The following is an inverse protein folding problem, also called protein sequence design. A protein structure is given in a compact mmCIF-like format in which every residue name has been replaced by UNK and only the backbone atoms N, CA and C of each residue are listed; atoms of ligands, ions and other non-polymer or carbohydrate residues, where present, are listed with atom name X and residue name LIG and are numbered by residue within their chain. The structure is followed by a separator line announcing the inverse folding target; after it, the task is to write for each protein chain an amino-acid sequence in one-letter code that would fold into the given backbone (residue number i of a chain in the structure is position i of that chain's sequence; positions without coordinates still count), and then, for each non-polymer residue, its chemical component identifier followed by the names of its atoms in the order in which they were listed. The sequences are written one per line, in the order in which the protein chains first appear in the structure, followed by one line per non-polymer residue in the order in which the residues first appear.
data_IF_964065126481
#
_entry.id   IF_964065126481
#
_cell.length_a   1.000
_cell.length_b   1.000
_cell.length_c   1.000
_cell.angle_alpha   90.00
_cell.angle_beta   90.00
_cell.angle_gamma   90.00
#
_symmetry.space_group_name_H-M   'P 1'
#
loop_
_entity.id
_entity.type
_entity.pdbx_description
1 polymer ?
#
# COMPACT_ATOMS: atom_id res chain seq x y z
N UNK A 1 -12.38 5.67 -1.38
CA UNK A 1 -11.76 5.66 0.03
C UNK A 1 -10.30 6.79 -0.61
N UNK A 2 -9.66 6.88 0.92
CA UNK A 2 -8.58 7.93 1.17
C UNK A 2 -7.63 7.41 2.05
N UNK A 3 -6.49 7.33 1.49
CA UNK A 3 -5.78 6.84 2.48
C UNK A 3 -4.94 8.53 2.96
N UNK A 4 -4.24 8.78 4.24
CA UNK A 4 -4.09 9.67 4.51
C UNK A 4 -2.48 9.21 5.81
N UNK A 5 -1.10 10.00 5.58
CA UNK A 5 -0.21 9.02 6.53
C UNK A 5 0.42 10.55 7.00
N UNK A 6 0.91 10.77 7.90
CA UNK A 6 2.63 11.29 8.32
C UNK A 6 3.35 10.07 9.27
N UNK A 7 4.25 10.96 9.64
CA UNK A 7 5.30 10.11 10.36
C UNK A 7 5.39 9.44 11.80
N UNK A 8 3.71 9.29 12.16
CA UNK A 8 3.30 8.68 13.46
C UNK A 8 1.77 8.13 13.10
N UNK A 9 0.76 8.45 12.15
CA UNK A 9 -0.23 7.98 11.92
C UNK A 9 -0.62 7.40 10.75
N UNK A 10 -1.27 7.08 10.23
CA UNK A 10 -1.91 6.28 9.09
C UNK A 10 -3.42 6.32 9.08
N UNK A 11 -4.37 6.64 8.41
CA UNK A 11 -5.61 6.57 8.17
C UNK A 11 -6.65 6.32 6.89
N UNK A 12 -7.75 5.87 7.11
CA UNK A 12 -8.23 5.17 6.31
C UNK A 12 -9.53 5.98 6.26
N UNK A 13 -9.60 6.78 5.44
CA UNK A 13 -11.29 7.88 5.23
C UNK A 13 -12.30 6.90 4.03
N UNK A 14 -13.41 6.62 4.49
CA UNK A 14 -14.34 6.18 3.27
C UNK A 14 -15.42 7.49 3.27
N UNK A 15 -16.26 6.95 1.68
CA UNK A 15 -16.70 8.08 1.44
C UNK A 15 -18.22 8.48 2.19
N UNK A 16 -18.06 7.56 3.45
CA UNK A 16 -19.81 7.40 4.01
C UNK A 16 -19.62 8.15 5.19
N UNK A 17 -18.21 8.86 5.11
CA UNK A 17 -17.67 9.29 6.97
C UNK A 17 -17.11 8.23 8.18
N UNK A 18 -16.85 7.34 7.54
CA UNK A 18 -15.76 6.35 8.44
C UNK A 18 -14.60 6.71 8.66
N UNK A 19 -13.88 6.94 9.32
CA UNK A 19 -12.33 6.78 9.48
C UNK A 19 -11.64 5.61 10.45
N UNK A 20 -10.69 5.13 9.96
CA UNK A 20 -10.17 3.74 10.24
C UNK A 20 -8.97 4.05 10.70
N UNK A 21 -8.25 3.70 11.86
CA UNK A 21 -6.29 3.81 11.53
C UNK A 21 -6.50 2.17 11.42
N UNK A 22 -5.36 1.63 11.09
CA UNK A 22 -5.22 0.11 10.27
C UNK A 22 -4.51 -0.73 11.77
N UNK A 23 -4.05 -1.45 11.88
CA UNK A 23 -3.28 -1.91 13.09
C UNK A 23 -1.59 -2.22 12.57
N UNK A 24 -1.90 -2.57 10.87
CA UNK A 24 -1.03 -2.81 10.65
C UNK A 24 -0.23 -1.87 9.96
N UNK A 25 1.17 -1.03 10.29
CA UNK A 25 1.86 -0.15 9.06
C UNK A 25 1.96 -0.09 7.52
N UNK A 26 0.74 -0.79 7.27
CA UNK A 26 0.46 -0.87 5.92
C UNK A 26 -0.49 -0.54 5.38
N UNK A 27 -0.87 0.51 4.12
CA UNK A 27 -2.26 0.20 3.71
C UNK A 27 -2.46 0.02 2.14
N UNK A 28 -3.23 -0.42 1.58
CA UNK A 28 -3.43 -0.07 -0.11
C UNK A 28 -4.77 0.01 0.04
N UNK A 29 -5.10 0.96 -1.42
CA UNK A 29 -6.77 1.12 -1.58
C UNK A 29 -6.10 1.35 -3.41
N UNK A 30 -7.74 1.28 -3.83
CA UNK A 30 -7.13 1.02 -5.59
C UNK A 30 -8.03 -0.32 -5.66
N UNK A 31 -7.90 -0.77 -7.34
CA UNK A 31 -8.27 -1.89 -7.76
C UNK A 31 -7.26 -2.86 -7.53
N UNK A 32 -5.72 -2.54 -7.62
CA UNK A 32 -4.84 -3.50 -7.43
C UNK A 32 -3.97 -3.55 -5.33
N UNK A 33 -4.96 -2.76 -4.90
CA UNK A 33 -5.06 -2.39 -3.46
C UNK A 33 -4.72 -4.23 -2.84
N UNK A 34 -5.37 -5.09 -2.62
CA UNK A 34 -5.39 -6.20 -2.21
C UNK A 34 -3.97 -6.67 -2.18
N UNK A 35 -3.54 -7.22 -3.67
CA UNK A 35 -2.63 -7.57 -4.07
C UNK A 35 -1.54 -7.31 -3.80
N UNK A 36 -1.39 -5.40 -3.51
CA UNK A 36 0.01 -4.89 -3.61
C UNK A 36 0.24 -5.18 -1.73
N UNK A 37 -1.10 -5.13 -1.01
CA UNK A 37 -1.11 -5.05 0.45
C UNK A 37 -0.64 -6.92 0.93
N UNK A 38 -1.24 -7.78 -0.17
CA UNK A 38 -0.76 -9.01 0.19
C UNK A 38 1.18 -9.02 0.19
N UNK A 39 1.26 -8.59 -0.80
CA UNK A 39 3.06 -8.82 -1.68
C UNK A 39 3.63 -7.70 -0.09
N UNK A 40 3.00 -6.69 0.14
CA UNK A 40 4.04 -6.00 1.23
C UNK A 40 4.05 -6.86 2.30
N UNK A 41 2.84 -7.81 2.60
CA UNK A 41 2.81 -7.96 4.04
C UNK A 41 3.79 -9.30 4.19
N UNK A 42 3.65 -9.92 3.21
CA UNK A 42 4.93 -10.69 2.82
C UNK A 42 6.46 -10.54 3.00
N UNK A 43 6.68 -9.26 1.95
CA UNK A 43 8.27 -8.70 2.45
C UNK A 43 8.28 -8.04 3.15
N UNK A 44 7.57 -7.43 3.75
CA UNK A 44 7.57 -6.74 5.52
C UNK A 44 8.15 -8.07 6.29
N UNK A 45 7.74 -9.12 6.22
CA UNK A 45 8.14 -10.29 7.54
C UNK A 45 8.86 -11.39 6.68
N UNK A 46 9.61 -11.17 5.54
CA UNK A 46 10.33 -12.58 5.21
C UNK A 46 11.80 -12.14 4.15
N UNK A 47 11.40 -10.43 4.14
CA UNK A 47 12.83 -10.03 3.31
C UNK A 47 13.86 -9.02 4.03
N UNK A 48 14.90 -8.62 3.51
CA UNK A 48 15.08 -7.56 4.23
C UNK A 48 15.30 -6.07 3.37
N UNK A 49 13.90 -5.67 2.64
CA UNK A 49 13.94 -4.79 1.87
C UNK A 49 13.46 -4.10 2.72
N UNK A 50 13.99 -2.73 2.37
CA UNK A 50 13.82 -1.46 3.09
C UNK A 50 12.41 -0.75 2.80
N UNK A 51 11.44 0.35 3.41
CA UNK A 51 10.23 0.17 3.12
C UNK A 51 10.02 0.87 1.90
N UNK A 52 10.75 1.29 0.92
CA UNK A 52 10.87 2.01 -0.24
C UNK A 52 10.55 0.94 -1.47
N UNK A 53 12.33 0.12 -1.04
CA UNK A 53 11.61 -1.25 -1.91
C UNK A 53 10.73 -2.06 -1.51
N UNK A 54 9.82 -2.05 -0.49
CA UNK A 54 8.47 -3.12 0.19
C UNK A 54 7.84 -2.46 -1.36
N UNK A 55 7.48 -1.36 -1.00
CA UNK A 55 6.68 -0.46 -2.08
C UNK A 55 6.30 -0.71 -3.22
N UNK A 56 7.66 -0.51 -3.97
CA UNK A 56 8.14 -0.71 -4.76
C UNK A 56 7.72 -1.88 -5.58
N UNK A 57 8.41 -3.21 -5.17
CA UNK A 57 8.19 -4.32 -5.30
C UNK A 57 6.27 -4.70 -5.72
N UNK A 58 5.91 -4.47 -4.14
CA UNK A 58 4.29 -5.09 -4.22
C UNK A 58 3.52 -3.89 -5.03
N UNK A 59 3.82 -2.70 -5.42
CA UNK A 59 3.16 -2.39 -6.61
C UNK A 59 3.63 -3.18 -8.27
N UNK A 60 4.92 -3.25 -8.32
CA UNK A 60 4.90 -3.97 -9.48
C UNK A 60 4.25 -5.46 -9.41
N UNK A 61 3.82 -6.28 -8.70
CA UNK A 61 3.47 -7.31 -8.20
C UNK A 61 1.80 -6.64 -8.19
N UNK A 62 0.87 -5.90 -7.70
CA UNK A 62 0.41 -5.58 -8.06
C UNK A 62 -0.41 -5.41 -9.35
N UNK A 63 0.54 -4.58 -10.43
CA UNK A 63 0.53 -4.41 -11.53
C UNK A 63 0.73 -5.71 -12.58
N UNK A 64 1.32 -6.75 -12.60
CA UNK A 64 1.26 -8.15 -13.21
C UNK A 64 0.19 -8.56 -12.96
N UNK A 65 -0.89 -8.53 -11.94
CA UNK A 65 -1.60 -9.40 -11.51
C UNK A 65 -3.32 -8.34 -11.77
N UNK A 66 -3.55 -7.08 -11.92
CA UNK A 66 -4.43 -7.07 -11.77
C UNK A 66 -4.36 -5.60 -13.17
N UNK A 67 -5.49 -5.70 -13.64
CA UNK A 67 -5.80 -4.94 -15.29
C UNK A 67 -6.04 -3.43 -15.32
N UNK A 68 -6.21 -2.88 -13.88
CA UNK A 68 -6.64 -1.49 -13.87
C UNK A 68 -5.38 -1.06 -13.01
N UNK A 69 -4.13 -1.75 -12.82
CA UNK A 69 -2.66 -1.57 -12.35
C UNK A 69 -1.85 -1.67 -13.36
N UNK A 70 -0.76 -0.24 -13.67
CA UNK A 70 -0.29 -0.23 -14.50
C UNK A 70 1.12 -0.62 -13.84
N UNK A 71 2.93 -0.40 -14.86
CA UNK A 71 4.01 -0.54 -14.13
C UNK A 71 4.31 1.40 -13.60
N UNK A 72 3.81 2.46 -14.36
CA UNK A 72 4.03 3.52 -14.00
C UNK A 72 3.78 3.90 -12.95
N UNK A 73 4.99 3.54 -11.95
CA UNK A 73 4.78 4.16 -10.56
C UNK A 73 5.79 5.13 -10.20
N UNK A 74 5.04 6.04 -9.01
CA UNK A 74 5.35 7.14 -8.27
C UNK A 74 5.53 7.24 -7.13
N UNK A 75 6.97 7.30 -6.37
CA UNK A 75 7.09 6.81 -5.11
C UNK A 75 7.51 7.78 -4.29
N UNK A 76 6.84 8.53 -3.25
CA UNK A 76 6.88 9.77 -2.06
C UNK A 76 6.96 9.25 -0.92
N UNK A 77 8.33 10.03 -0.52
CA UNK A 77 8.65 9.65 1.51
C UNK A 77 8.14 10.83 1.67
N UNK A 78 8.70 10.63 3.76
CA UNK A 78 8.17 11.76 4.48
C UNK A 78 9.50 12.37 5.15
#
# INVERSE_FOLDING_TARGET
LLAVLDKKNTLLISGNGEVIEPDNKIIAIGSGGSYALAAATALMKFSNLNTREIVEESLKIAASICIYTNKEITIEEL
#
